data_IF_069251989419
#
_entry.id   IF_069251989419
#
_cell.length_a   1.000
_cell.length_b   1.000
_cell.length_c   1.000
_cell.angle_alpha   90.00
_cell.angle_beta   90.00
_cell.angle_gamma   90.00
#
_symmetry.space_group_name_H-M   'P 1'
#
loop_
_entity.id
_entity.type
_entity.pdbx_description
1 polymer ?
#
# COMPACT_ATOMS: atom_id res chain seq x y z
N UNK A 1 58.47 37.21 -68.81
CA UNK A 1 58.83 35.64 -68.68
C UNK A 1 59.32 35.08 -67.87
N UNK A 2 58.84 34.29 -66.60
CA UNK A 2 58.52 32.82 -67.07
C UNK A 2 57.64 32.24 -66.31
N UNK A 3 57.02 31.20 -66.39
CA UNK A 3 56.33 30.11 -66.22
C UNK A 3 55.97 30.26 -64.02
N UNK A 4 54.47 29.69 -63.95
CA UNK A 4 53.54 28.48 -64.16
C UNK A 4 54.40 27.17 -64.19
N UNK A 5 53.91 26.80 -62.54
CA UNK A 5 53.22 25.13 -62.76
C UNK A 5 52.72 25.06 -61.08
N UNK A 6 51.38 25.31 -60.45
CA UNK A 6 50.59 23.93 -60.60
C UNK A 6 51.18 23.44 -59.01
N UNK A 7 49.92 23.72 -58.15
CA UNK A 7 49.69 22.48 -57.34
C UNK A 7 50.45 21.45 -56.43
N UNK A 8 50.17 21.56 -55.20
CA UNK A 8 49.91 20.68 -54.38
C UNK A 8 49.22 20.53 -52.91
N UNK A 9 47.67 20.74 -52.90
CA UNK A 9 47.32 21.00 -51.67
C UNK A 9 47.33 19.13 -51.07
N UNK A 10 47.95 18.97 -50.48
CA UNK A 10 47.96 18.15 -49.17
C UNK A 10 46.84 18.30 -48.32
N UNK A 11 45.54 18.07 -48.32
CA UNK A 11 44.59 18.28 -47.31
C UNK A 11 44.82 17.15 -46.29
N UNK A 12 44.63 16.98 -44.48
CA UNK A 12 44.85 15.82 -43.96
C UNK A 12 43.90 14.49 -44.55
N UNK A 13 44.66 13.93 -44.55
CA UNK A 13 43.75 12.71 -44.42
C UNK A 13 43.30 12.16 -43.20
N UNK A 14 41.56 12.95 -43.20
CA UNK A 14 40.55 12.52 -41.83
C UNK A 14 40.50 10.81 -41.99
N UNK A 15 41.32 10.44 -41.37
CA UNK A 15 41.10 9.11 -40.51
C UNK A 15 39.68 8.93 -39.53
N UNK A 16 38.48 8.98 -40.45
CA UNK A 16 37.43 8.58 -40.37
C UNK A 16 37.57 7.41 -39.45
N UNK A 17 37.63 6.94 -37.93
CA UNK A 17 37.22 5.89 -37.13
C UNK A 17 35.62 5.75 -37.08
N UNK A 18 35.57 5.02 -38.40
CA UNK A 18 34.21 4.29 -37.99
C UNK A 18 34.13 3.53 -37.33
N UNK A 19 33.43 3.80 -35.73
CA UNK A 19 33.14 3.22 -34.84
C UNK A 19 32.13 2.25 -34.94
N UNK A 20 32.49 0.97 -35.19
CA UNK A 20 31.63 -0.52 -35.67
C UNK A 20 30.29 -0.24 -34.69
N UNK A 21 29.45 0.26 -35.08
CA UNK A 21 27.86 -0.09 -34.06
C UNK A 21 27.64 -1.68 -34.26
N UNK A 22 28.33 -1.84 -33.26
CA UNK A 22 28.10 -3.51 -32.74
C UNK A 22 26.67 -3.27 -32.45
N UNK A 23 25.54 -4.29 -32.94
CA UNK A 23 24.24 -4.24 -33.56
C UNK A 23 23.87 -5.34 -32.16
N UNK A 24 22.92 -4.91 -31.40
CA UNK A 24 21.86 -6.20 -30.73
C UNK A 24 21.54 -7.40 -31.41
N UNK A 25 21.70 -8.88 -31.22
CA UNK A 25 21.45 -9.82 -31.87
C UNK A 25 20.23 -10.03 -31.73
N UNK A 26 19.09 -10.74 -32.59
CA UNK A 26 18.01 -11.07 -32.50
C UNK A 26 17.85 -12.24 -31.60
N UNK A 27 18.16 -12.67 -31.20
CA UNK A 27 18.63 -13.94 -30.26
C UNK A 27 18.83 -13.43 -29.05
N UNK A 28 19.31 -12.12 -28.93
CA UNK A 28 19.38 -11.67 -27.35
C UNK A 28 18.01 -10.33 -27.18
N UNK A 29 17.51 -10.16 -28.45
CA UNK A 29 16.53 -9.41 -28.03
C UNK A 29 15.12 -10.46 -27.28
N UNK A 30 14.80 -11.34 -28.57
CA UNK A 30 14.23 -12.50 -28.16
C UNK A 30 13.78 -13.22 -26.30
N UNK A 31 15.33 -13.46 -26.31
CA UNK A 31 15.72 -14.30 -24.64
C UNK A 31 15.19 -12.90 -23.62
N UNK A 32 15.47 -11.16 -24.37
CA UNK A 32 15.15 -10.21 -23.32
C UNK A 32 14.20 -10.27 -22.90
N UNK A 33 12.77 -10.13 -24.74
CA UNK A 33 11.43 -10.58 -24.47
C UNK A 33 11.09 -10.92 -23.56
N UNK A 34 11.59 -12.71 -23.50
CA UNK A 34 10.86 -13.53 -22.91
C UNK A 34 11.23 -13.15 -21.38
N UNK A 35 12.16 -12.95 -20.47
CA UNK A 35 12.34 -12.74 -19.51
C UNK A 35 11.48 -11.52 -18.68
N UNK A 36 11.48 -10.53 -19.70
CA UNK A 36 10.55 -9.52 -19.06
C UNK A 36 8.76 -10.00 -19.06
N UNK A 37 8.51 -10.51 -20.47
CA UNK A 37 7.41 -10.93 -20.43
C UNK A 37 6.91 -12.07 -19.13
N UNK A 38 7.70 -12.49 -18.55
CA UNK A 38 7.36 -13.53 -16.84
C UNK A 38 7.47 -12.69 -15.96
N UNK A 39 8.42 -11.65 -15.78
CA UNK A 39 8.09 -10.65 -14.55
C UNK A 39 6.67 -9.78 -14.50
N UNK A 40 6.72 -9.42 -15.77
CA UNK A 40 5.17 -8.62 -15.75
C UNK A 40 4.20 -9.39 -15.81
N UNK A 41 4.16 -10.87 -15.19
CA UNK A 41 3.20 -11.44 -15.15
C UNK A 41 2.81 -11.66 -13.89
N UNK A 42 4.11 -12.12 -13.34
CA UNK A 42 4.38 -11.87 -11.47
C UNK A 42 3.72 -10.77 -10.84
N UNK A 43 4.44 -9.54 -11.53
CA UNK A 43 4.28 -8.05 -11.35
C UNK A 43 3.12 -7.51 -10.74
N UNK A 44 2.37 -7.74 -12.25
CA UNK A 44 1.23 -6.81 -12.78
C UNK A 44 -0.02 -7.12 -10.76
N UNK A 45 0.27 -8.48 -11.19
CA UNK A 45 -1.06 -8.79 -10.31
C UNK A 45 -0.86 -7.97 -8.37
N UNK A 46 0.53 -8.34 -8.19
CA UNK A 46 1.04 -7.40 -6.85
C UNK A 46 0.48 -5.90 -6.85
N UNK A 47 0.98 -5.36 -7.95
CA UNK A 47 0.94 -3.81 -8.28
C UNK A 47 -0.52 -3.69 -7.92
N UNK A 48 -1.53 -4.02 -8.46
CA UNK A 48 -2.81 -3.68 -8.47
C UNK A 48 -3.30 -3.98 -6.97
N UNK A 49 -2.83 -5.22 -6.37
CA UNK A 49 -3.45 -5.21 -4.60
C UNK A 49 -2.49 -4.23 -3.87
N UNK A 50 -1.69 -3.28 -4.82
CA UNK A 50 -0.93 -2.48 -3.85
C UNK A 50 -1.57 -1.56 -4.14
N UNK A 51 -2.14 -0.73 -5.23
CA UNK A 51 -2.94 0.06 -5.24
C UNK A 51 -4.58 0.23 -5.02
N UNK A 52 -4.91 -1.10 -4.73
CA UNK A 52 -6.03 -0.92 -3.96
C UNK A 52 -5.94 -0.67 -2.41
N UNK A 53 -5.05 -1.40 -1.95
CA UNK A 53 -4.84 -1.01 -0.42
C UNK A 53 -4.37 0.63 -0.33
N UNK A 54 -3.49 1.10 -1.02
CA UNK A 54 -3.85 2.36 -1.03
C UNK A 54 -5.13 3.54 -1.10
N UNK A 55 -5.60 2.54 -2.02
CA UNK A 55 -6.78 3.49 -2.72
C UNK A 55 -7.96 3.46 -1.00
N UNK A 56 -7.98 2.00 -0.96
CA UNK A 56 -8.66 1.81 0.32
C UNK A 56 -7.84 2.95 1.85
N UNK A 57 -7.26 3.17 1.81
CA UNK A 57 -6.59 3.98 2.68
C UNK A 57 -6.65 5.60 2.80
N UNK A 58 -6.66 5.75 1.78
CA UNK A 58 -7.69 7.42 1.38
C UNK A 58 -9.07 7.02 1.47
N UNK A 59 -9.96 6.12 1.02
CA UNK A 59 -11.10 5.89 1.65
C UNK A 59 -11.47 6.08 2.87
N UNK A 60 -10.94 5.09 3.68
CA UNK A 60 -10.87 4.96 5.44
C UNK A 60 -10.12 6.57 6.04
N UNK A 61 -9.46 7.51 5.57
CA UNK A 61 -9.07 8.67 6.10
C UNK A 61 -9.53 9.69 5.36
N UNK A 62 -10.24 9.86 4.71
CA UNK A 62 -11.62 10.08 4.33
C UNK A 62 -13.11 9.99 5.26
N UNK A 63 -13.30 9.14 5.29
CA UNK A 63 -14.32 8.59 6.56
C UNK A 63 -14.39 9.03 7.60
N UNK A 64 -12.86 8.64 8.55
CA UNK A 64 -12.49 9.22 9.07
C UNK A 64 -12.37 10.75 10.08
N UNK A 65 -12.65 11.34 8.75
CA UNK A 65 -13.66 13.15 8.73
C UNK A 65 -14.28 13.11 9.21
N UNK A 66 -15.34 11.94 9.35
CA UNK A 66 -16.92 12.10 9.90
C UNK A 66 -17.06 11.50 11.35
N UNK A 67 -15.61 11.19 11.77
CA UNK A 67 -15.93 10.23 13.47
C UNK A 67 -16.31 11.47 14.45
N UNK A 68 -16.16 12.56 14.32
CA UNK A 68 -15.89 13.54 15.10
C UNK A 68 -16.41 14.00 14.91
N UNK A 69 -17.36 14.57 14.47
CA UNK A 69 -18.91 14.97 13.96
C UNK A 69 -19.93 14.27 14.95
N UNK A 70 -20.17 12.68 13.65
CA UNK A 70 -20.78 11.69 14.80
C UNK A 70 -20.80 11.32 15.77
N UNK A 71 -19.68 11.39 16.24
CA UNK A 71 -19.50 11.52 18.30
C UNK A 71 -19.94 12.65 18.64
N UNK A 72 -19.51 13.86 17.94
CA UNK A 72 -20.11 14.85 19.10
C UNK A 72 -21.70 14.83 19.00
N UNK A 73 -22.24 14.75 17.75
CA UNK A 73 -23.76 14.45 18.03
C UNK A 73 -24.37 13.62 18.74
N UNK A 74 -23.68 12.54 18.61
CA UNK A 74 -23.93 11.79 19.91
C UNK A 74 -24.24 11.86 21.24
N UNK A 75 -22.80 12.82 21.90
CA UNK A 75 -22.61 13.08 23.23
C UNK A 75 -23.84 14.34 23.32
N UNK A 76 -24.13 15.44 22.31
CA UNK A 76 -24.92 16.65 22.14
C UNK A 76 -26.51 16.09 22.45
N UNK A 77 -26.83 15.07 21.53
CA UNK A 77 -28.50 14.64 21.51
C UNK A 77 -28.68 12.82 22.14
N UNK A 78 -27.58 12.35 22.63
CA UNK A 78 -27.79 11.12 23.30
C UNK A 78 -27.97 9.75 22.09
N UNK A 79 -27.98 10.57 21.04
CA UNK A 79 -28.87 9.69 19.78
C UNK A 79 -27.91 9.66 18.34
N UNK A 80 -27.70 8.16 17.50
CA UNK A 80 -26.68 8.99 16.29
C UNK A 80 -27.63 9.73 15.51
N UNK A 81 -26.35 10.21 14.96
CA UNK A 81 -26.88 10.60 13.24
C UNK A 81 -27.51 10.24 12.35
N UNK A 82 -28.94 10.20 12.01
CA UNK A 82 -29.50 9.55 10.85
C UNK A 82 -29.23 9.71 9.33
N UNK A 83 -28.80 11.00 9.17
CA UNK A 83 -27.65 11.55 8.14
C UNK A 83 -27.25 12.15 8.63
N UNK A 84 -26.06 12.26 7.22
CA UNK A 84 -24.61 13.58 7.07
C UNK A 84 -25.53 14.84 7.69
N UNK A 85 -26.39 15.47 6.77
CA UNK A 85 -26.65 16.99 7.77
C UNK A 85 -27.03 16.80 9.31
N UNK A 86 -27.49 16.10 9.21
CA UNK A 86 -27.86 15.68 11.28
C UNK A 86 -26.56 16.09 12.01
N UNK A 87 -25.12 15.34 11.71
CA UNK A 87 -24.20 15.61 12.26
C UNK A 87 -23.28 16.64 11.75
N UNK A 88 -24.16 17.54 10.58
CA UNK A 88 -23.40 19.06 10.83
C UNK A 88 -22.43 18.49 8.75
N UNK A 89 -22.69 17.55 8.37
CA UNK A 89 -21.57 17.36 7.20
C UNK A 89 -22.67 17.42 6.52
N UNK A 90 -21.66 17.70 4.92
CA UNK A 90 -22.39 18.08 3.23
C UNK A 90 -22.41 16.51 3.03
N UNK A 91 -23.36 16.28 2.08
CA UNK A 91 -23.51 14.59 1.45
C UNK A 91 -22.51 14.71 -0.11
N UNK A 92 -21.79 15.60 -0.31
CA UNK A 92 -20.59 15.64 -1.18
C UNK A 92 -19.39 15.91 -0.27
N UNK A 93 -19.09 14.31 0.05
CA UNK A 93 -18.10 14.03 0.35
C UNK A 93 -17.25 13.42 -0.34
N UNK A 94 -16.33 13.41 -0.95
CA UNK A 94 -15.95 13.03 -2.25
C UNK A 94 -14.51 12.95 -2.26
N UNK A 95 -13.20 12.14 -2.86
CA UNK A 95 -11.73 11.65 -3.23
C UNK A 95 -11.53 11.38 -4.72
N UNK A 96 -10.44 11.43 -4.75
CA UNK A 96 -9.80 10.72 -6.17
C UNK A 96 -10.21 9.72 -6.50
N UNK A 97 -10.67 8.47 -5.40
CA UNK A 97 -11.29 7.16 -5.72
C UNK A 97 -12.35 6.84 -4.59
N UNK A 98 -13.06 7.77 -4.57
CA UNK A 98 -14.48 7.96 -3.43
C UNK A 98 -15.24 8.41 -3.61
N UNK A 99 -16.45 8.15 -4.68
CA UNK A 99 -17.98 8.74 -4.69
C UNK A 99 -18.83 9.41 -4.05
N UNK A 100 -18.52 8.75 -2.44
CA UNK A 100 -19.57 9.54 -1.40
C UNK A 100 -18.52 8.96 -0.17
N UNK A 101 -18.88 10.11 1.02
CA UNK A 101 -19.02 9.44 2.17
C UNK A 101 -20.76 9.70 3.23
N UNK A 102 -21.11 9.08 3.12
CA UNK A 102 -22.79 8.93 4.01
C UNK A 102 -22.61 8.64 5.40
N UNK A 103 -23.39 9.26 6.11
CA UNK A 103 -23.96 8.63 7.70
C UNK A 103 -24.80 8.20 7.61
N UNK A 104 -25.46 7.06 7.82
CA UNK A 104 -27.02 6.58 7.90
C UNK A 104 -26.89 5.91 9.70
N UNK A 105 -27.40 6.14 10.54
CA UNK A 105 -27.39 5.56 11.71
C UNK A 105 -26.11 5.79 12.34
N UNK A 106 -25.28 6.88 12.34
CA UNK A 106 -23.44 7.25 13.28
C UNK A 106 -23.06 6.10 12.26
N UNK A 107 -23.48 4.96 11.30
CA UNK A 107 -22.47 4.32 10.19
C UNK A 107 -21.84 5.35 9.39
N UNK A 108 -20.64 5.40 8.96
CA UNK A 108 -19.89 6.14 8.18
C UNK A 108 -19.37 4.88 7.06
N UNK A 109 -20.30 5.26 5.97
CA UNK A 109 -19.62 4.25 4.70
C UNK A 109 -19.38 5.64 3.18
N UNK A 110 -17.90 5.05 3.31
CA UNK A 110 -17.25 5.41 2.09
C UNK A 110 -17.39 4.03 0.81
N UNK A 111 -18.27 4.84 -0.46
CA UNK A 111 -18.47 4.11 -1.82
C UNK A 111 -17.15 4.40 -2.45
N UNK A 112 -16.34 3.14 -3.16
CA UNK A 112 -15.10 3.72 -4.20
C UNK A 112 -16.22 4.13 -5.23
N UNK A 113 -15.85 5.32 -6.39
CA UNK A 113 -15.61 5.58 -7.13
C UNK A 113 -15.24 4.92 -8.39
N UNK A 114 -15.98 5.46 -9.80
CA UNK A 114 -15.29 3.99 -10.98
C UNK A 114 -13.65 4.34 -10.90
N UNK A 115 -13.29 5.03 -11.32
CA UNK A 115 -11.57 5.56 -10.94
C UNK A 115 -10.66 5.06 -10.39
N UNK A 116 -11.81 3.86 -9.17
CA UNK A 116 -10.87 3.32 -8.41
C UNK A 116 -10.39 2.15 -9.14
N UNK A 117 -9.66 1.46 -8.28
CA UNK A 117 -8.98 0.00 -8.74
C UNK A 117 -9.93 -0.44 -9.37
N UNK A 118 -9.92 -1.84 -10.02
CA UNK A 118 -10.69 -2.69 -10.69
C UNK A 118 -11.34 -3.98 -9.85
N UNK A 119 -10.49 -4.17 -8.67
CA UNK A 119 -10.57 -4.54 -7.20
C UNK A 119 -11.71 -4.08 -6.53
N UNK A 120 -11.80 -2.94 -6.53
CA UNK A 120 -12.59 -2.27 -5.53
C UNK A 120 -14.22 -1.41 -6.00
N UNK A 121 -14.59 -1.84 -7.61
CA UNK A 121 -15.17 -1.16 -8.19
C UNK A 121 -17.06 -2.14 -7.48
N UNK A 122 -17.67 -1.49 -6.98
CA UNK A 122 -18.92 -1.09 -6.53
C UNK A 122 -18.70 -1.41 -4.82
N UNK A 123 -17.57 -1.55 -4.55
CA UNK A 123 -17.56 -1.73 -2.66
C UNK A 123 -17.59 -0.52 -2.45
N UNK A 124 -17.33 -0.91 -0.66
CA UNK A 124 -17.24 0.03 -0.15
C UNK A 124 -16.67 0.19 1.44
N UNK A 125 -16.80 1.14 1.96
CA UNK A 125 -15.43 0.64 3.30
C UNK A 125 -16.51 1.24 4.28
N UNK A 126 -16.74 0.38 5.56
CA UNK A 126 -17.92 1.23 6.59
C UNK A 126 -17.05 0.85 8.10
N UNK A 127 -17.01 2.31 8.57
CA UNK A 127 -16.58 2.66 10.14
C UNK A 127 -18.16 2.87 10.69
N UNK A 128 -17.68 1.52 11.65
CA UNK A 128 -19.07 1.20 12.50
C UNK A 128 -19.04 1.43 14.36
N UNK A 129 -19.46 3.03 14.81
CA UNK A 129 -19.55 2.82 16.06
C UNK A 129 -20.38 2.35 17.30
N UNK A 130 -19.64 1.84 18.19
CA UNK A 130 -20.10 1.66 19.13
C UNK A 130 -19.92 2.38 20.26
N UNK A 131 -20.98 3.12 21.38
CA UNK A 131 -21.23 4.06 22.43
C UNK A 131 -20.69 3.56 23.16
N UNK A 132 -19.71 3.09 24.11
CA UNK A 132 -19.38 2.91 25.19
C UNK A 132 -19.93 3.79 26.87
N UNK A 133 -20.37 4.73 27.20
CA UNK A 133 -21.12 5.00 27.57
C UNK A 133 -19.96 6.47 28.12
N UNK A 134 -19.70 7.11 27.12
CA UNK A 134 -18.60 8.26 27.62
C UNK A 134 -17.92 8.50 26.62
N UNK A 135 -17.22 7.37 25.41
CA UNK A 135 -16.24 7.21 24.57
C UNK A 135 -17.16 6.12 23.24
N UNK A 136 -16.69 6.70 22.09
CA UNK A 136 -17.14 6.07 21.15
C UNK A 136 -16.06 5.07 20.55
N UNK A 137 -16.03 3.73 20.63
CA UNK A 137 -15.26 2.44 19.69
C UNK A 137 -15.65 2.68 18.23
N UNK A 138 -14.09 2.95 17.48
CA UNK A 138 -14.82 2.94 15.99
C UNK A 138 -14.65 1.21 15.63
N UNK A 139 -15.10 0.50 15.10
CA UNK A 139 -15.04 -0.97 14.12
C UNK A 139 -15.19 -0.41 13.10
N UNK A 140 -14.29 -1.60 11.75
CA UNK A 140 -13.96 -1.04 10.56
C UNK A 140 -14.17 -2.51 9.94
N UNK A 141 -14.82 -2.11 8.33
CA UNK A 141 -14.95 -3.14 7.69
C UNK A 141 -15.17 -2.94 6.25
N UNK A 142 -15.25 -3.81 5.07
CA UNK A 142 -15.75 -3.30 3.91
C UNK A 142 -16.42 -4.57 3.55
N UNK A 143 -17.23 -4.71 2.07
CA UNK A 143 -17.73 -5.33 1.18
C UNK A 143 -16.74 -5.97 0.05
N UNK A 144 -16.50 -7.51 0.02
CA UNK A 144 -15.14 -8.20 -0.98
C UNK A 144 -14.56 -7.70 -0.76
N UNK A 145 -13.89 -6.64 0.13
CA UNK A 145 -12.40 -6.01 0.21
C UNK A 145 -11.38 -6.42 0.96
N UNK A 146 -12.00 -7.68 1.90
CA UNK A 146 -10.91 -7.42 3.18
C UNK A 146 -9.13 -8.15 3.27
N UNK A 147 -9.16 -8.16 2.19
CA UNK A 147 -7.88 -8.32 1.90
C UNK A 147 -6.53 -7.31 1.10
N UNK A 148 -7.76 -5.87 1.09
CA UNK A 148 -6.99 -4.64 1.09
C UNK A 148 -7.18 -3.99 2.11
N UNK A 149 -8.02 -4.08 3.21
CA UNK A 149 -8.49 -3.40 4.39
C UNK A 149 -7.08 -3.64 5.08
N UNK A 150 -6.91 -2.38 6.03
CA UNK A 150 -5.31 -2.61 6.96
C UNK A 150 -5.61 -3.51 8.08
N UNK A 151 -5.02 -3.72 8.73
CA UNK A 151 -4.86 -4.73 9.96
C UNK A 151 -5.56 -4.74 11.08
N UNK A 152 -5.77 -3.77 11.36
CA UNK A 152 -6.75 -2.55 12.27
C UNK A 152 -8.20 -2.56 11.77
N UNK A 153 -8.26 -3.03 10.25
CA UNK A 153 -9.82 -2.69 9.94
C UNK A 153 -10.03 -4.16 9.86
N UNK A 154 -9.07 -5.02 9.46
CA UNK A 154 -9.92 -6.38 9.07
C UNK A 154 -10.96 -7.38 10.31
N UNK A 155 -11.76 -7.46 9.88
CA UNK A 155 -12.94 -8.55 11.03
C UNK A 155 -12.23 -9.70 10.73
N UNK A 156 -11.37 -9.91 11.97
CA UNK A 156 -11.41 -10.87 12.58
C UNK A 156 -12.06 -11.93 13.49
N UNK A 157 -12.66 -12.99 12.85
CA UNK A 157 -13.10 -13.84 13.66
C UNK A 157 -12.64 -14.03 15.25
N UNK A 158 -13.17 -13.33 16.56
CA UNK A 158 -12.59 -12.70 17.49
C UNK A 158 -11.84 -13.98 17.99
N UNK A 159 -10.55 -13.84 18.38
CA UNK A 159 -9.46 -14.71 18.64
C UNK A 159 -9.35 -13.53 20.45
N UNK A 160 -9.47 -13.86 21.55
CA UNK A 160 -9.00 -13.40 22.49
C UNK A 160 -7.94 -12.49 22.30
N UNK A 161 -7.61 -11.58 22.58
CA UNK A 161 -6.64 -10.72 23.14
C UNK A 161 -5.28 -11.49 23.76
N UNK A 162 -4.20 -11.23 22.58
CA UNK A 162 -3.06 -11.12 23.22
C UNK A 162 -2.08 -10.44 22.93
N UNK A 163 -2.37 -9.33 23.82
CA UNK A 163 -1.20 -8.64 23.82
C UNK A 163 0.06 -8.26 23.77
N UNK A 164 0.77 -7.91 23.56
CA UNK A 164 2.44 -7.63 23.25
C UNK A 164 3.50 -8.45 21.78
N UNK A 165 3.71 -7.58 21.51
CA UNK A 165 5.19 -7.57 20.47
C UNK A 165 5.73 -8.37 21.49
N UNK A 166 6.85 -9.15 20.47
CA UNK A 166 8.15 -9.27 21.06
C UNK A 166 9.18 -9.06 19.62
N UNK A 167 9.72 -7.99 20.29
CA UNK A 167 11.06 -7.69 19.79
C UNK A 167 12.18 -8.55 18.91
N UNK A 168 12.65 -8.19 18.42
CA UNK A 168 13.75 -9.00 17.07
C UNK A 168 14.82 -9.71 18.28
N UNK A 169 15.00 -10.92 17.88
CA UNK A 169 16.03 -11.96 18.93
C UNK A 169 17.57 -11.18 18.48
N UNK A 170 18.04 -10.52 19.25
CA UNK A 170 19.32 -10.61 19.32
C UNK A 170 20.22 -11.67 19.94
N UNK A 171 21.58 -11.97 19.14
CA UNK A 171 22.58 -12.88 19.10
C UNK A 171 22.35 -13.42 20.60
N UNK A 172 22.90 -14.36 20.83
CA UNK A 172 23.31 -15.46 22.05
C UNK A 172 24.93 -15.90 22.28
N UNK A 173 25.38 -14.65 23.05
CA UNK A 173 27.20 -14.94 23.68
C UNK A 173 26.72 -16.39 24.24
N UNK A 174 28.16 -16.93 24.24
CA UNK A 174 28.53 -17.83 24.94
C UNK A 174 28.36 -18.53 25.94
N UNK A 175 28.14 -19.55 27.20
CA UNK A 175 28.52 -20.13 28.34
C UNK A 175 29.27 -20.44 28.45
N UNK A 176 29.91 -20.39 29.72
CA UNK A 176 31.12 -20.50 30.61
C UNK A 176 30.43 -21.92 31.32
N UNK A 177 31.74 -22.61 31.42
CA UNK A 177 31.93 -23.89 31.61
C UNK A 177 31.18 -24.30 33.44
N UNK A 178 30.57 -25.43 33.85
CA UNK A 178 30.14 -25.88 34.98
C UNK A 178 31.31 -26.38 35.69
N UNK A 179 31.62 -25.97 36.89
CA UNK A 179 32.51 -27.26 37.71
C UNK A 179 31.72 -28.21 38.30
N UNK A 180 32.06 -29.52 37.89
CA UNK A 180 31.93 -30.90 38.76
C UNK A 180 31.93 -30.56 39.83
N UNK A 181 30.34 -31.75 40.18
CA UNK A 181 30.42 -32.26 41.70
C UNK A 181 30.85 -33.64 41.77
N UNK A 182 31.77 -33.68 42.56
CA UNK A 182 32.60 -35.13 43.46
C UNK A 182 30.82 -36.24 43.86
N UNK A 183 31.33 -37.66 43.18
CA UNK A 183 30.61 -38.51 43.50
C UNK A 183 30.82 -39.23 45.31
N UNK A 184 29.80 -39.58 45.82
CA UNK A 184 30.25 -40.48 47.25
C UNK A 184 29.85 -41.57 47.13
N UNK A 185 30.93 -42.93 47.73
CA UNK A 185 31.30 -44.25 47.86
C UNK A 185 30.08 -44.71 48.60
N UNK A 186 29.34 -45.67 48.09
CA UNK A 186 29.68 -46.88 49.14
C UNK A 186 29.68 -48.11 48.64
N UNK A 187 30.31 -48.88 49.14
CA UNK A 187 30.43 -50.25 49.60
C UNK A 187 29.83 -51.48 48.91
#
# INVERSE_FOLDING_TARGET
MVLNRARNAVSPVRLAAAALVQGFTLIELMIAVMIIGLLVVIGIPQYQDYVARAQVSEALSLASGAKTAVTEYLNTTGTWPATNSDAGLTDDITGNYVESVKVEDGVITAMFSVDASSKLQDAFVKLTPVDLGGSVEWSCSGSDINEYLPSGCASKPSKPSESSEPSEPSEPSEPSEPSEPSEPSES
#
